data_IF_580431032262
#
_entry.id   IF_580431032262
#
_cell.length_a   1.000
_cell.length_b   1.000
_cell.length_c   1.000
_cell.angle_alpha   90.00
_cell.angle_beta   90.00
_cell.angle_gamma   90.00
#
_symmetry.space_group_name_H-M   'P 1'
#
loop_
_entity.id
_entity.type
_entity.pdbx_description
1 polymer ?
#
# COMPACT_ATOMS: atom_id res chain seq x y z
N UNK A 1 9.26 -22.94 -3.34
CA UNK A 1 10.47 -21.54 -3.55
C UNK A 1 9.89 -20.47 -3.21
N UNK A 2 11.40 -19.75 -2.49
CA UNK A 2 11.17 -18.50 -1.89
C UNK A 2 10.38 -17.59 -2.55
N UNK A 3 8.99 -17.17 -2.35
CA UNK A 3 8.90 -15.64 -3.13
C UNK A 3 10.04 -14.34 -2.76
N UNK A 4 9.96 -13.63 -4.54
CA UNK A 4 10.51 -12.44 -4.49
C UNK A 4 10.02 -11.54 -3.62
N UNK A 5 11.49 -10.87 -3.48
CA UNK A 5 10.99 -9.88 -2.55
C UNK A 5 11.80 -8.35 -2.93
N UNK A 6 11.80 -6.66 -2.84
CA UNK A 6 12.03 -6.09 -3.17
C UNK A 6 13.41 -5.83 -3.97
N UNK A 7 14.09 -6.63 -3.00
CA UNK A 7 15.47 -6.40 -2.76
C UNK A 7 16.03 -7.59 -4.05
N UNK A 8 15.25 -8.42 -4.69
CA UNK A 8 15.56 -9.22 -5.76
C UNK A 8 15.17 -9.05 -6.90
N UNK A 9 13.87 -7.95 -7.00
CA UNK A 9 13.23 -7.22 -8.64
C UNK A 9 14.29 -6.73 -9.42
N UNK A 10 15.22 -6.24 -8.75
CA UNK A 10 16.21 -5.26 -9.47
C UNK A 10 15.43 -3.39 -10.04
N UNK A 11 16.17 -3.38 -10.81
CA UNK A 11 15.62 -1.62 -11.06
C UNK A 11 14.54 -1.72 -11.28
N UNK A 12 13.34 -0.89 -10.56
CA UNK A 12 12.02 -0.24 -10.98
C UNK A 12 11.77 0.96 -11.32
N UNK A 13 12.43 1.90 -11.55
CA UNK A 13 12.30 2.99 -12.85
C UNK A 13 11.97 3.37 -13.75
N UNK A 14 10.67 3.89 -13.83
CA UNK A 14 9.82 4.21 -14.95
C UNK A 14 8.99 2.39 -15.00
N UNK A 15 8.95 2.41 -14.12
CA UNK A 15 7.65 1.06 -14.11
C UNK A 15 6.65 1.67 -13.09
N UNK A 16 5.39 0.83 -13.83
CA UNK A 16 4.05 1.46 -12.55
C UNK A 16 4.17 0.26 -12.00
N UNK A 17 4.20 0.27 -10.49
CA UNK A 17 4.45 -0.75 -9.71
C UNK A 17 2.62 -0.72 -8.67
N UNK A 18 2.06 -1.71 -9.24
CA UNK A 18 0.89 -1.96 -7.99
C UNK A 18 1.41 -2.52 -6.69
N UNK A 19 0.75 -2.03 -5.51
CA UNK A 19 1.16 -2.40 -4.01
C UNK A 19 -0.26 -2.61 -3.26
N UNK A 20 -0.18 -3.86 -2.85
CA UNK A 20 -1.59 -4.22 -2.00
C UNK A 20 -0.58 -3.60 -0.54
N UNK A 21 -1.79 -2.68 0.02
CA UNK A 21 -0.85 -2.38 1.31
C UNK A 21 -2.52 -2.66 1.94
N UNK A 22 -2.06 -3.01 3.26
CA UNK A 22 -3.20 -2.81 4.43
C UNK A 22 -3.67 -1.31 5.23
N UNK A 23 -4.42 -0.59 4.63
CA UNK A 23 -4.66 0.50 5.03
C UNK A 23 -6.76 0.52 5.78
N UNK A 24 -6.84 -0.84 5.69
CA UNK A 24 -7.49 -0.73 6.65
C UNK A 24 -7.68 -0.34 8.24
N UNK A 25 -7.85 1.17 8.29
CA UNK A 25 -7.59 1.99 9.59
C UNK A 25 -9.30 2.32 10.50
N UNK A 26 -8.88 2.09 11.66
CA UNK A 26 -10.32 2.84 12.30
C UNK A 26 -11.09 4.18 11.93
N UNK A 27 -12.08 4.24 11.70
CA UNK A 27 -12.68 5.44 11.65
C UNK A 27 -13.61 5.96 12.44
N UNK A 28 -13.90 7.27 12.66
CA UNK A 28 -15.00 7.81 13.44
C UNK A 28 -15.50 8.90 12.68
N UNK A 29 -16.85 8.63 11.90
CA UNK A 29 -17.30 10.45 11.39
C UNK A 29 -16.97 9.97 10.21
N UNK A 30 -15.81 9.12 9.72
CA UNK A 30 -15.09 10.19 8.34
C UNK A 30 -13.73 10.26 8.41
N UNK A 31 -12.91 10.50 9.59
CA UNK A 31 -12.00 11.02 10.08
C UNK A 31 -11.33 9.62 11.00
N UNK A 32 -9.88 9.29 10.39
CA UNK A 32 -9.36 8.15 10.88
C UNK A 32 -8.50 8.97 12.86
N UNK A 33 -8.88 7.46 13.17
CA UNK A 33 -8.52 7.54 14.45
C UNK A 33 -7.22 6.95 14.84
N UNK A 34 -6.58 5.99 14.20
CA UNK A 34 -5.18 5.36 14.32
C UNK A 34 -4.79 5.13 12.97
N UNK A 35 -3.61 5.60 12.21
CA UNK A 35 -2.98 5.88 11.36
C UNK A 35 -2.06 4.90 11.21
N UNK A 36 -1.53 4.25 12.25
CA UNK A 36 -0.47 3.18 12.31
C UNK A 36 -0.23 2.18 11.65
N UNK A 37 -1.42 1.94 10.64
CA UNK A 37 -1.13 0.96 8.92
C UNK A 37 -0.95 1.98 8.44
N UNK A 38 -1.40 2.91 8.20
CA UNK A 38 -0.73 4.03 6.85
C UNK A 38 0.37 3.75 6.88
N UNK A 39 1.28 4.38 8.25
CA UNK A 39 2.36 4.43 9.11
C UNK A 39 3.64 3.70 8.12
N UNK A 40 2.87 2.30 8.68
CA UNK A 40 3.63 0.41 8.45
C UNK A 40 3.95 0.51 6.88
N UNK A 41 3.01 1.44 6.08
CA UNK A 41 3.39 1.00 4.35
C UNK A 41 4.23 1.74 4.38
N UNK A 42 4.18 3.11 4.60
CA UNK A 42 5.15 4.13 4.07
C UNK A 42 6.49 3.75 3.62
N UNK A 43 7.40 2.71 4.22
CA UNK A 43 8.92 2.74 3.76
C UNK A 43 8.73 1.65 2.65
N UNK A 44 8.12 1.16 2.18
CA UNK A 44 8.29 -0.01 0.80
C UNK A 44 7.65 1.06 0.19
N UNK A 45 6.21 2.28 0.28
CA UNK A 45 6.14 3.32 -1.01
C UNK A 45 7.45 4.36 -1.42
N UNK A 46 7.84 4.74 -0.47
CA UNK A 46 8.67 5.55 -0.06
C UNK A 46 10.14 5.06 -0.71
N UNK A 47 10.35 3.83 -0.64
CA UNK A 47 11.09 2.78 -1.36
C UNK A 47 11.12 2.90 -3.30
N UNK A 48 10.06 2.60 -3.53
CA UNK A 48 9.53 2.54 -4.70
C UNK A 48 9.30 4.07 -5.50
N UNK A 49 9.49 4.83 -4.82
CA UNK A 49 9.26 6.13 -5.53
C UNK A 49 10.31 6.81 -5.82
N UNK A 50 11.78 6.71 -4.57
CA UNK A 50 12.74 7.00 -4.65
C UNK A 50 13.45 6.42 -5.72
N UNK A 51 13.24 5.24 -5.94
CA UNK A 51 13.65 4.22 -7.18
C UNK A 51 13.00 4.95 -7.75
N UNK A 52 12.32 6.02 -8.81
CA UNK A 52 11.41 6.00 -9.81
C UNK A 52 10.94 5.53 -9.97
N UNK A 53 10.22 4.67 -9.88
CA UNK A 53 9.12 4.11 -10.04
C UNK A 53 7.87 4.56 -9.75
N UNK A 54 6.82 4.78 -10.32
CA UNK A 54 5.13 5.16 -10.21
C UNK A 54 4.42 4.06 -9.48
N UNK A 55 4.06 4.34 -8.79
CA UNK A 55 3.16 3.49 -7.53
C UNK A 55 1.84 3.59 -7.29
N UNK A 56 0.97 2.25 -7.47
CA UNK A 56 -0.68 2.71 -7.25
C UNK A 56 -0.99 1.93 -6.26
N UNK A 57 -1.53 2.31 -5.17
CA UNK A 57 -1.86 2.02 -4.30
C UNK A 57 -3.60 0.89 -4.11
N UNK A 58 -3.40 0.07 -3.59
CA UNK A 58 -4.68 -0.89 -3.56
C UNK A 58 -4.72 -1.18 -1.98
N UNK A 59 -6.18 -0.71 -1.34
CA UNK A 59 -6.28 -1.31 -0.02
C UNK A 59 -7.77 -1.79 0.03
N UNK A 60 -8.11 -2.66 0.35
CA UNK A 60 -9.85 -2.59 1.17
C UNK A 60 -9.85 -1.69 2.24
N UNK A 61 -11.23 -1.23 3.48
CA UNK A 61 -12.12 -0.68 4.26
C UNK A 61 -13.15 -1.31 4.86
N UNK A 62 -13.35 -1.56 5.97
CA UNK A 62 -14.44 -2.13 6.11
C UNK A 62 -14.86 -3.55 5.97
N UNK A 63 -15.91 -3.83 5.85
CA UNK A 63 -16.33 -5.03 5.14
C UNK A 63 -17.94 -4.70 4.79
N UNK A 64 -17.77 -4.79 3.42
CA UNK A 64 -18.87 -3.95 2.56
C UNK A 64 -19.84 -5.17 2.27
N UNK A 65 -19.73 -6.38 2.51
CA UNK A 65 -20.36 -7.80 2.31
C UNK A 65 -20.65 -7.61 0.67
N UNK A 66 -20.04 -6.72 -0.26
CA UNK A 66 -20.15 -6.97 -1.93
C UNK A 66 -20.60 -5.43 -2.41
N UNK A 67 -20.82 -5.09 -1.68
CA UNK A 67 -21.94 -3.34 -2.06
C UNK A 67 -20.48 -2.02 -1.86
N UNK A 68 -20.96 -1.31 -2.30
CA UNK A 68 -20.36 0.16 -2.08
C UNK A 68 -20.92 0.14 -0.58
N UNK A 69 -20.44 0.92 0.74
CA UNK A 69 -20.27 1.72 1.58
C UNK A 69 -21.31 3.05 1.27
#
# INVERSE_FOLDING_TARGET
MALRTLETLGELGGKTVLIRCDLNVPLSDGVITDDGRIRASLPTIQRLLTGGAAVVVMSHLGRPDGFPD
#
